data_IF_009981944929
#
_entry.id   IF_009981944929
#
_cell.length_a   1.000
_cell.length_b   1.000
_cell.length_c   1.000
_cell.angle_alpha   90.00
_cell.angle_beta   90.00
_cell.angle_gamma   90.00
#
_symmetry.space_group_name_H-M   'P 1'
#
loop_
_entity.id
_entity.type
_entity.pdbx_description
1 polymer ?
#
# COMPACT_ATOMS: atom_id res chain seq x y z
N UNK A 1 -5.06 9.92 32.24
CA UNK A 1 -5.79 8.58 32.21
C UNK A 1 -5.91 8.62 30.93
N UNK A 2 -7.37 8.64 31.09
CA UNK A 2 -8.31 8.30 29.93
C UNK A 2 -8.33 8.60 28.32
N UNK A 3 -7.21 10.21 28.48
CA UNK A 3 -6.72 10.88 27.22
C UNK A 3 -5.46 9.88 26.59
N UNK A 4 -4.90 9.32 27.39
CA UNK A 4 -3.56 8.38 27.49
C UNK A 4 -4.12 7.31 26.49
N UNK A 5 -4.97 6.94 27.38
CA UNK A 5 -5.76 5.57 26.49
C UNK A 5 -6.02 5.80 25.22
N UNK A 6 -7.15 7.05 24.61
CA UNK A 6 -7.51 7.03 23.60
C UNK A 6 -6.30 7.51 22.47
N UNK A 7 -5.38 8.23 23.09
CA UNK A 7 -4.32 8.40 21.93
C UNK A 7 -3.60 7.02 21.83
N UNK A 8 -3.56 5.90 22.67
CA UNK A 8 -2.86 5.21 22.64
C UNK A 8 -3.92 4.38 21.85
N UNK A 9 -5.06 3.95 21.84
CA UNK A 9 -5.88 3.36 20.85
C UNK A 9 -5.72 3.72 19.54
N UNK A 10 -5.53 5.15 19.13
CA UNK A 10 -5.84 5.18 17.92
C UNK A 10 -4.34 5.27 17.02
N UNK A 11 -3.25 5.06 17.76
CA UNK A 11 -2.27 4.45 17.20
C UNK A 11 -2.21 3.00 17.29
N UNK A 12 -2.72 2.19 18.21
CA UNK A 12 -2.83 0.71 18.12
C UNK A 12 -3.55 0.24 16.71
N UNK A 13 -4.93 1.12 16.50
CA UNK A 13 -5.70 0.83 15.45
C UNK A 13 -4.61 1.72 13.99
N UNK A 14 -3.97 2.10 13.99
CA UNK A 14 -2.81 2.36 12.60
C UNK A 14 -1.75 1.00 12.77
N UNK A 15 -1.41 0.49 13.91
CA UNK A 15 -0.56 -0.89 14.27
C UNK A 15 -1.40 -1.46 13.72
N UNK A 16 -2.54 -2.04 13.82
CA UNK A 16 -3.52 -3.00 12.78
C UNK A 16 -3.63 -2.89 12.02
N UNK A 17 -4.17 -1.68 11.13
CA UNK A 17 -4.30 -1.40 9.91
C UNK A 17 -2.92 -2.03 8.71
N UNK A 18 -1.70 -1.75 9.45
CA UNK A 18 -0.18 -2.29 8.91
C UNK A 18 -0.21 -3.33 8.98
N UNK A 19 -0.29 -4.55 9.94
CA UNK A 19 -0.49 -5.73 10.23
C UNK A 19 -1.21 -6.74 9.03
N UNK A 20 -2.79 -6.12 9.18
CA UNK A 20 -4.19 -6.58 7.78
C UNK A 20 -3.57 -6.41 6.62
N UNK A 21 -2.52 -5.04 6.14
CA UNK A 21 -2.38 -5.12 5.05
C UNK A 21 -1.04 -5.65 4.87
N UNK A 22 -0.38 -6.43 4.97
CA UNK A 22 0.99 -6.75 5.33
C UNK A 22 0.91 -7.85 4.19
N UNK A 23 -0.07 -8.58 3.64
CA UNK A 23 0.04 -9.12 2.19
C UNK A 23 -0.86 -8.58 1.16
N UNK A 24 -0.88 -6.99 1.46
CA UNK A 24 -2.01 -6.63 0.08
C UNK A 24 -0.49 -6.28 -0.46
N UNK A 25 -1.16 -5.02 -1.66
CA UNK A 25 -0.18 -4.79 -2.60
C UNK A 25 0.38 -4.06 -2.11
N UNK A 26 1.55 -3.14 -2.99
CA UNK A 26 2.94 -2.42 -2.57
C UNK A 26 1.89 -1.00 -2.06
N UNK A 27 0.85 -0.21 -2.83
CA UNK A 27 -0.15 0.18 -3.10
C UNK A 27 -0.79 0.88 -1.27
N UNK A 28 -1.56 -0.21 -0.79
CA UNK A 28 -2.39 -0.39 -0.04
C UNK A 28 -1.36 -0.49 1.31
N UNK A 29 -0.37 -1.43 1.49
CA UNK A 29 1.04 -0.84 2.31
C UNK A 29 1.35 0.09 2.25
N UNK A 30 1.34 1.15 1.66
CA UNK A 30 2.12 2.80 1.43
C UNK A 30 0.80 3.13 2.34
N UNK A 31 0.04 3.16 1.93
CA UNK A 31 -1.54 3.95 2.57
C UNK A 31 -1.17 3.59 4.22
N UNK A 32 -1.05 2.28 4.63
CA UNK A 32 -1.12 1.84 5.80
C UNK A 32 -0.03 2.36 6.82
N UNK A 33 0.80 2.25 6.25
CA UNK A 33 2.14 2.53 6.43
C UNK A 33 2.19 4.57 6.95
N UNK A 34 1.80 5.22 6.25
CA UNK A 34 1.38 6.46 5.57
C UNK A 34 0.67 7.00 6.89
N UNK A 35 -0.21 6.17 7.19
CA UNK A 35 -1.67 6.35 8.11
C UNK A 35 -0.72 5.98 9.51
N UNK A 36 0.10 4.99 10.12
CA UNK A 36 1.11 4.66 11.03
C UNK A 36 1.55 5.83 11.25
N UNK A 37 2.39 6.14 10.50
CA UNK A 37 3.52 7.53 10.94
C UNK A 37 2.73 8.61 11.28
N UNK A 38 1.55 8.97 10.31
CA UNK A 38 0.95 10.35 10.58
C UNK A 38 0.54 10.09 11.93
N UNK A 39 -0.28 8.86 12.63
CA UNK A 39 -0.71 8.90 14.12
C UNK A 39 0.55 8.86 14.83
N UNK A 40 1.68 8.22 14.59
CA UNK A 40 2.90 8.03 15.18
C UNK A 40 3.54 9.78 15.75
N UNK A 41 3.92 10.15 14.77
CA UNK A 41 3.80 11.79 14.92
C UNK A 41 2.89 12.67 15.53
N UNK A 42 1.62 12.87 15.06
CA UNK A 42 0.37 13.57 16.27
C UNK A 42 0.54 12.93 17.69
N UNK A 43 0.68 11.54 17.78
CA UNK A 43 1.02 10.74 19.33
C UNK A 43 1.95 11.62 19.71
N UNK A 44 3.06 11.96 19.13
CA UNK A 44 4.35 12.12 20.09
C UNK A 44 4.22 13.97 20.51
N UNK A 45 3.78 14.28 19.32
CA UNK A 45 3.30 16.01 19.43
C UNK A 45 2.71 15.98 20.79
N UNK A 46 1.18 15.46 20.54
CA UNK A 46 0.34 15.61 21.66
C UNK A 46 0.98 15.31 23.53
N UNK A 47 1.44 14.19 23.03
CA UNK A 47 1.65 13.90 24.89
C UNK A 47 2.37 15.05 25.72
N UNK A 48 3.61 15.66 25.47
CA UNK A 48 3.75 16.08 26.38
C UNK A 48 2.36 17.43 26.95
N UNK A 49 1.84 17.69 26.08
CA UNK A 49 0.62 18.46 26.22
C UNK A 49 -0.70 18.07 26.84
N UNK A 50 -0.74 16.72 27.11
CA UNK A 50 -1.74 15.89 26.96
C UNK A 50 -2.25 16.45 28.54
N UNK A 51 -1.42 16.50 29.77
CA UNK A 51 -1.66 16.90 30.97
C UNK A 51 -2.34 18.60 30.87
N UNK A 52 -1.73 19.66 30.56
CA UNK A 52 -2.83 20.50 30.09
C UNK A 52 -4.13 20.53 29.55
N UNK A 53 -3.89 19.95 28.18
CA UNK A 53 -5.30 19.26 28.19
C UNK A 53 -6.18 18.37 28.86
N UNK A 54 -5.80 18.18 29.43
CA UNK A 54 -6.23 17.21 30.79
C UNK A 54 -6.95 18.49 31.86
N UNK A 55 -6.19 18.89 31.78
CA UNK A 55 -6.91 20.17 33.42
C UNK A 55 -7.61 21.18 32.64
N UNK A 56 -7.37 21.36 31.03
CA UNK A 56 -8.07 22.42 30.34
C UNK A 56 -9.55 22.27 30.57
N UNK A 57 -9.94 20.84 29.77
CA UNK A 57 -10.68 20.23 29.36
C UNK A 57 -11.89 19.59 31.00
N UNK A 58 -10.96 19.03 32.12
CA UNK A 58 -11.79 19.43 33.26
C UNK A 58 -12.22 20.27 33.92
N UNK A 59 -11.70 22.19 33.18
CA UNK A 59 -12.51 22.78 33.82
C UNK A 59 -14.14 23.05 33.27
N UNK A 60 -14.16 22.25 31.95
CA UNK A 60 -15.43 22.53 31.55
C UNK A 60 -16.76 21.52 32.43
N UNK A 61 -18.21 22.23 32.12
CA UNK A 61 -18.66 21.48 32.80
C UNK A 61 -19.50 20.32 32.57
N UNK A 62 -18.81 19.19 31.76
CA UNK A 62 -19.38 18.25 31.10
C UNK A 62 -19.44 17.08 31.41
N UNK A 63 -20.26 15.81 31.35
CA UNK A 63 -19.85 14.45 31.70
C UNK A 63 -18.22 13.73 31.01
N UNK A 64 -17.44 13.60 31.62
CA UNK A 64 -16.28 12.77 31.61
C UNK A 64 -16.10 12.04 30.64
N UNK A 65 -17.25 11.82 29.62
CA UNK A 65 -17.30 10.59 29.07
C UNK A 65 -17.40 11.42 27.27
N UNK A 66 -18.47 12.45 27.45
CA UNK A 66 -18.18 13.17 26.27
C UNK A 66 -16.45 13.97 25.93
N UNK A 67 -16.81 14.34 27.14
CA UNK A 67 -15.18 15.59 26.88
C UNK A 67 -14.19 14.14 26.47
N UNK A 68 -14.23 12.97 25.98
CA UNK A 68 -13.12 12.04 25.79
C UNK A 68 -13.50 12.28 24.07
N UNK A 69 -14.89 12.19 23.96
CA UNK A 69 -15.31 12.17 22.88
C UNK A 69 -14.77 13.01 22.07
N UNK A 70 -15.07 14.46 22.58
CA UNK A 70 -14.36 15.81 22.06
C UNK A 70 -13.02 16.05 21.63
N UNK A 71 -12.48 15.69 22.78
CA UNK A 71 -11.15 15.21 22.60
C UNK A 71 -10.79 14.32 21.11
N UNK A 72 -11.13 12.84 21.44
CA UNK A 72 -11.22 12.35 20.42
C UNK A 72 -11.51 13.05 18.79
N UNK A 73 -12.66 13.87 18.80
CA UNK A 73 -12.64 14.44 17.44
C UNK A 73 -11.53 15.60 16.77
N UNK A 74 -11.40 16.46 18.17
CA UNK A 74 -10.73 17.30 17.70
C UNK A 74 -9.07 17.05 17.04
N UNK A 75 -8.78 16.03 18.70
CA UNK A 75 -7.55 15.68 18.16
C UNK A 75 -7.11 15.14 16.82
N UNK A 76 -8.19 13.91 16.16
CA UNK A 76 -8.12 13.79 15.05
C UNK A 76 -8.38 14.55 13.97
N UNK A 77 -9.09 15.86 14.00
CA UNK A 77 -9.47 16.80 13.24
C UNK A 77 -8.27 17.67 13.09
N UNK A 78 -7.39 18.56 14.05
CA UNK A 78 -6.29 18.94 14.22
C UNK A 78 -5.10 18.19 13.41
N UNK A 79 -4.99 16.89 14.13
CA UNK A 79 -4.11 16.30 13.27
C UNK A 79 -4.05 16.06 11.71
N UNK A 80 -5.41 16.26 11.51
CA UNK A 80 -5.72 15.78 9.56
C UNK A 80 -5.10 17.10 9.14
N UNK A 81 -5.70 18.24 9.68
CA UNK A 81 -4.77 19.56 8.96
C UNK A 81 -4.34 19.74 9.18
N UNK A 82 -3.05 19.40 10.28
CA UNK A 82 -1.69 19.98 10.21
C UNK A 82 -0.77 18.81 8.98
N UNK A 83 -1.28 17.95 9.41
CA UNK A 83 -0.52 16.67 8.15
C UNK A 83 -0.75 16.96 6.71
N UNK A 84 -2.18 17.15 6.54
CA UNK A 84 -2.51 17.43 5.03
C UNK A 84 -1.90 18.28 4.19
N UNK A 85 -0.56 19.65 4.64
CA UNK A 85 0.30 19.74 3.70
C UNK A 85 1.75 18.34 3.34
N UNK A 86 1.66 17.65 4.55
CA UNK A 86 2.94 16.58 4.39
C UNK A 86 1.95 15.45 3.90
N UNK A 87 1.41 15.14 3.30
CA UNK A 87 1.13 13.94 2.28
C UNK A 87 1.63 13.54 1.05
N UNK A 88 2.15 14.83 0.65
CA UNK A 88 2.81 14.90 -0.66
C UNK A 88 4.58 14.00 -0.10
N UNK A 89 5.16 14.79 0.85
CA UNK A 89 6.28 14.17 1.20
C UNK A 89 6.60 12.97 2.04
N UNK A 90 5.46 12.48 2.72
CA UNK A 90 5.11 11.33 3.00
C UNK A 90 4.66 10.04 2.38
N UNK A 91 4.19 10.14 1.51
CA UNK A 91 3.80 9.67 0.23
C UNK A 91 5.02 9.26 -0.41
N UNK A 92 6.02 10.18 -0.19
CA UNK A 92 7.22 9.74 -1.29
C UNK A 92 8.13 9.06 -0.64
N UNK A 93 8.11 9.32 0.83
CA UNK A 93 8.83 8.54 2.43
C UNK A 93 8.43 7.09 2.32
N UNK A 94 7.27 7.04 1.99
CA UNK A 94 6.55 5.42 1.97
C UNK A 94 6.91 4.92 1.12
N UNK A 95 7.28 5.49 -0.32
CA UNK A 95 7.75 4.69 -1.49
C UNK A 95 8.66 4.67 -1.61
N UNK A 96 10.18 5.20 -0.90
CA UNK A 96 10.82 4.84 -0.69
C UNK A 96 11.30 3.38 0.91
N UNK A 97 10.24 3.59 1.83
CA UNK A 97 10.50 2.39 1.99
C UNK A 97 10.15 0.84 1.43
N UNK A 98 8.84 1.00 1.03
CA UNK A 98 7.62 0.08 0.64
C UNK A 98 7.61 0.62 -1.04
N UNK A 99 8.85 -0.32 -1.63
CA UNK A 99 9.35 -0.19 -3.01
C UNK A 99 8.35 -0.77 -3.61
N UNK A 100 7.88 -0.55 -4.62
CA UNK A 100 6.92 -1.21 -5.88
C UNK A 100 7.69 -2.53 -6.03
N UNK A 101 6.70 -3.54 -6.01
CA UNK A 101 6.76 -4.89 -7.31
C UNK A 101 6.83 -4.51 -8.36
N UNK A 102 8.01 -4.91 -8.69
CA UNK A 102 7.99 -4.45 -10.20
C UNK A 102 7.00 -5.02 -10.52
N UNK A 103 6.31 -4.20 -11.75
CA UNK A 103 5.36 -4.50 -12.20
C UNK A 103 5.72 -5.33 -13.58
N UNK A 104 5.46 -6.52 -13.14
CA UNK A 104 5.66 -7.84 -13.66
C UNK A 104 4.27 -6.93 -15.14
N UNK A 105 4.95 -6.72 -16.20
CA UNK A 105 3.93 -5.92 -17.44
C UNK A 105 3.04 -7.23 -17.52
N UNK A 106 1.87 -7.07 -17.62
CA UNK A 106 0.18 -7.66 -17.42
C UNK A 106 0.55 -8.89 -18.29
N UNK A 107 1.44 -8.92 -19.50
CA UNK A 107 1.57 -9.92 -20.15
C UNK A 107 2.34 -11.10 -19.79
N UNK A 108 3.78 -10.43 -18.47
CA UNK A 108 4.61 -11.19 -18.00
C UNK A 108 3.76 -12.23 -17.03
N UNK A 109 2.95 -11.72 -15.94
CA UNK A 109 2.09 -11.85 -14.96
C UNK A 109 2.15 -13.18 -15.20
N UNK A 110 2.18 -14.40 -14.28
CA UNK A 110 1.60 -15.87 -14.53
C UNK A 110 0.06 -15.97 -14.71
N UNK A 111 -0.28 -16.64 -15.47
CA UNK A 111 -1.71 -16.69 -15.42
C UNK A 111 -2.16 -18.03 -15.09
N UNK A 112 -1.75 -19.15 -15.16
CA UNK A 112 -1.96 -20.32 -14.50
C UNK A 112 -1.34 -20.72 -12.86
N UNK A 113 -0.27 -19.95 -12.63
CA UNK A 113 0.03 -20.13 -11.79
C UNK A 113 -0.68 -19.62 -10.51
N UNK A 114 -1.20 -20.18 -9.53
CA UNK A 114 -1.84 -19.83 -8.06
C UNK A 114 -1.37 -20.56 -7.75
N UNK A 115 -1.17 -19.92 -6.30
CA UNK A 115 -0.42 -20.24 -4.77
C UNK A 115 -1.14 -20.94 -4.28
N UNK A 116 -2.64 -20.52 -4.19
CA UNK A 116 -3.49 -21.61 -3.51
C UNK A 116 -3.46 -23.14 -4.07
N UNK A 117 -2.99 -23.53 -4.83
CA UNK A 117 -2.97 -24.64 -5.52
C UNK A 117 -1.36 -25.55 -4.81
N UNK A 118 -0.38 -25.19 -4.35
CA UNK A 118 0.62 -25.20 -3.87
C UNK A 118 0.05 -26.76 -3.12
N UNK A 119 -1.03 -26.11 -1.92
CA UNK A 119 -1.52 -27.53 -1.59
C UNK A 119 -1.75 -29.31 -1.84
N UNK A 120 -2.15 -28.89 -3.14
CA UNK A 120 -2.56 -30.13 -4.03
C UNK A 120 -1.42 -30.37 -5.17
N UNK A 121 -0.78 -30.85 -4.94
CA UNK A 121 0.75 -31.44 -5.68
C UNK A 121 0.24 -31.64 -7.18
N UNK A 122 -0.76 -32.40 -7.74
CA UNK A 122 -1.59 -32.72 -9.11
C UNK A 122 -1.63 -31.07 -9.83
N UNK A 123 -2.69 -30.06 -9.15
CA UNK A 123 -3.02 -29.29 -9.74
C UNK A 123 -1.75 -28.32 -9.84
N UNK A 124 -1.02 -28.27 -8.58
CA UNK A 124 -0.03 -27.15 -8.88
C UNK A 124 1.12 -27.63 -9.91
N UNK A 125 1.29 -29.01 -10.53
CA UNK A 125 1.81 -29.37 -11.83
C UNK A 125 1.49 -29.22 -12.95
N UNK A 126 -0.30 -28.98 -12.93
CA UNK A 126 -0.71 -28.87 -14.23
C UNK A 126 -0.99 -27.19 -14.41
N UNK A 127 -0.75 -26.55 -13.07
CA UNK A 127 -1.10 -25.15 -13.47
C UNK A 127 0.52 -24.62 -14.28
N UNK A 128 1.55 -25.73 -13.63
CA UNK A 128 3.41 -25.00 -13.99
C UNK A 128 3.06 -25.47 -15.42
N UNK A 129 2.73 -26.92 -15.90
CA UNK A 129 2.45 -27.04 -17.68
C UNK A 129 1.85 -26.17 -18.18
N UNK A 130 0.77 -25.67 -17.76
CA UNK A 130 0.27 -24.54 -19.02
C UNK A 130 0.90 -23.33 -18.44
N UNK A 131 1.53 -22.72 -17.56
CA UNK A 131 2.33 -21.65 -17.81
C UNK A 131 3.69 -21.88 -18.67
N UNK A 132 4.56 -22.89 -18.46
CA UNK A 132 5.26 -23.60 -19.61
C UNK A 132 4.84 -23.07 -20.97
N UNK A 133 3.55 -23.96 -21.34
CA UNK A 133 2.87 -23.83 -22.60
C UNK A 133 2.75 -22.77 -22.82
N UNK A 134 2.56 -21.81 -22.48
CA UNK A 134 2.04 -20.22 -22.57
C UNK A 134 3.36 -19.09 -22.96
N UNK A 135 4.56 -19.67 -22.10
CA UNK A 135 5.48 -18.83 -22.09
C UNK A 135 6.14 -19.51 -23.99
N UNK A 136 5.38 -21.06 -23.96
CA UNK A 136 5.93 -21.17 -25.74
C UNK A 136 5.26 -20.77 -26.46
N UNK A 137 4.00 -20.48 -26.35
CA UNK A 137 3.46 -19.67 -27.38
C UNK A 137 3.65 -17.89 -27.67
N UNK A 138 4.31 -17.58 -26.43
CA UNK A 138 4.57 -16.13 -26.59
C UNK A 138 6.00 -16.21 -27.22
N UNK A 139 7.20 -16.97 -27.12
CA UNK A 139 8.22 -17.21 -27.82
C UNK A 139 7.89 -17.16 -29.22
N UNK A 140 6.85 -17.90 -29.89
CA UNK A 140 6.53 -18.43 -31.01
C UNK A 140 6.35 -17.08 -31.56
N UNK A 141 5.07 -16.36 -31.27
CA UNK A 141 4.37 -15.03 -31.96
C UNK A 141 5.85 -14.09 -31.78
N UNK A 142 6.76 -13.72 -30.70
CA UNK A 142 8.03 -13.19 -31.14
C UNK A 142 8.64 -13.58 -32.01
N UNK A 143 9.03 -14.64 -32.54
CA UNK A 143 9.58 -15.29 -33.53
C UNK A 143 9.25 -14.80 -35.18
N UNK A 144 7.80 -15.21 -35.18
CA UNK A 144 7.15 -14.79 -35.86
C UNK A 144 6.80 -13.25 -36.79
N UNK A 145 6.72 -12.82 -35.59
CA UNK A 145 7.29 -11.11 -35.13
C UNK A 145 8.03 -10.61 -36.25
N UNK A 146 9.54 -11.15 -34.93
CA UNK A 146 11.38 -10.71 -36.39
C UNK A 146 10.71 -11.20 -37.75
N UNK A 147 10.26 -12.49 -38.30
CA UNK A 147 10.28 -12.62 -39.41
C UNK A 147 9.75 -12.13 -40.04
N UNK A 148 8.72 -11.43 -39.99
CA UNK A 148 7.63 -10.61 -40.41
C UNK A 148 8.58 -9.08 -40.57
N UNK A 149 9.30 -8.53 -39.48
CA UNK A 149 10.07 -7.15 -39.33
C UNK A 149 11.32 -7.62 -40.26
N UNK A 150 11.68 -8.56 -40.67
CA UNK A 150 13.19 -8.87 -41.80
C UNK A 150 12.60 -8.85 -42.80
N UNK A 151 11.21 -9.56 -43.33
CA UNK A 151 10.78 -9.62 -44.54
C UNK A 151 10.37 -7.66 -45.00
N UNK A 152 9.61 -6.86 -44.03
CA UNK A 152 9.73 -5.54 -44.33
C UNK A 152 10.43 -5.05 -44.21
N UNK A 153 11.99 -5.41 -43.57
CA UNK A 153 13.06 -4.11 -44.19
C UNK A 153 13.57 -4.47 -45.48
N UNK A 154 13.92 -6.32 -45.98
CA UNK A 154 14.01 -6.64 -47.23
C UNK A 154 13.23 -5.88 -48.59
N UNK A 155 12.04 -5.56 -48.13
CA UNK A 155 11.01 -4.93 -49.46
C UNK A 155 11.01 -3.32 -49.51
N UNK A 156 11.58 -2.95 -47.94
CA UNK A 156 11.79 -1.67 -48.25
C UNK A 156 13.15 -0.89 -48.53
N UNK A 157 14.31 -1.93 -48.52
CA UNK A 157 15.78 -1.47 -48.99
C UNK A 157 15.36 -1.64 -50.72
N UNK A 158 13.93 -2.66 -50.93
CA UNK A 158 14.64 -2.89 -52.93
C UNK A 158 14.04 -1.66 -53.53
N UNK A 159 12.93 -0.96 -52.41
CA UNK A 159 12.17 0.37 -53.61
C UNK A 159 12.47 1.38 -53.16
N UNK A 160 14.07 1.50 -52.79
CA UNK A 160 14.85 2.94 -52.30
C UNK A 160 15.96 2.62 -53.14
N UNK A 161 16.29 1.62 -54.15
CA UNK A 161 17.39 1.75 -55.00
C UNK A 161 16.70 1.48 -56.35
#
# INVERSE_FOLDING_TARGET
MALCLVIGANLGSGLLAMLNNSAANAAARRVALGSLLFKLVGSLIILPFVHLLAETMGKLPLPKAELVIYFHVFYNLVRCLVMLPFVDPMARFCKTIIRDEPELDTQLRPKHLDVSALDTPTLALANAARETLRIGDAMEQMMEGLNISDARRATAGERAA
#
